data_IF_220093033740
#
_entry.id   IF_220093033740
#
_cell.length_a   1.000
_cell.length_b   1.000
_cell.length_c   1.000
_cell.angle_alpha   90.00
_cell.angle_beta   90.00
_cell.angle_gamma   90.00
#
_symmetry.space_group_name_H-M   'P 1'
#
loop_
_entity.id
_entity.type
_entity.pdbx_description
1 polymer ?
#
# COMPACT_ATOMS: atom_id res chain seq x y z
N UNK A 1 -3.17 -2.48 29.24
CA UNK A 1 -2.93 -2.37 28.00
C UNK A 1 -4.41 -2.49 27.32
N UNK A 2 -5.21 -3.66 27.46
CA UNK A 2 -6.70 -3.51 26.75
C UNK A 2 -7.14 -2.21 26.90
N UNK A 3 -7.60 -1.67 28.70
CA UNK A 3 -8.27 -0.17 28.44
C UNK A 3 -7.84 0.91 27.44
N UNK A 4 -6.15 0.78 27.23
CA UNK A 4 -5.57 1.79 26.61
C UNK A 4 -5.53 1.66 24.98
N UNK A 5 -5.65 0.53 24.79
CA UNK A 5 -6.19 -0.15 23.31
C UNK A 5 -7.61 0.54 23.01
N UNK A 6 -9.10 0.52 23.80
CA UNK A 6 -9.97 0.43 24.01
C UNK A 6 -9.96 2.05 23.87
N UNK A 7 -9.32 2.70 25.07
CA UNK A 7 -9.71 4.15 24.71
C UNK A 7 -9.29 5.17 23.71
N UNK A 8 -8.24 4.32 23.05
CA UNK A 8 -6.85 5.30 21.82
C UNK A 8 -7.28 4.56 20.49
N UNK A 9 -7.54 3.45 20.39
CA UNK A 9 -7.70 3.26 19.10
C UNK A 9 -8.39 3.50 18.10
N UNK A 10 -10.01 4.81 18.65
CA UNK A 10 -10.07 4.94 17.24
C UNK A 10 -9.72 6.57 17.02
N UNK A 11 -8.48 6.88 18.11
CA UNK A 11 -7.92 8.46 18.07
C UNK A 11 -6.68 8.33 17.52
N UNK A 12 -6.02 7.03 16.41
CA UNK A 12 -5.06 6.87 15.54
C UNK A 12 -3.68 5.94 16.84
N UNK A 13 -4.22 5.03 17.70
CA UNK A 13 -3.47 4.65 18.07
C UNK A 13 -3.22 3.03 17.61
N UNK A 14 -2.25 2.49 17.37
CA UNK A 14 -1.85 1.28 17.11
C UNK A 14 -1.18 0.15 18.19
N UNK A 15 -2.15 -0.69 18.67
CA UNK A 15 -1.10 -1.76 19.57
C UNK A 15 -1.34 -3.29 19.19
N UNK A 16 0.61 -3.32 19.23
CA UNK A 16 0.77 -4.68 19.17
C UNK A 16 1.50 -5.51 20.78
N UNK A 17 1.57 -6.40 21.37
CA UNK A 17 2.13 -6.91 22.01
C UNK A 17 3.27 -8.24 21.41
N UNK A 18 4.23 -7.85 21.61
CA UNK A 18 5.85 -9.00 21.26
C UNK A 18 5.67 -9.23 22.76
N UNK A 19 5.94 -10.72 22.75
CA UNK A 19 6.74 -11.57 23.47
C UNK A 19 8.10 -12.45 23.28
N UNK A 20 8.47 -13.08 24.22
CA UNK A 20 9.79 -13.41 23.90
C UNK A 20 9.51 -15.40 23.14
N UNK A 21 10.43 -15.88 22.81
CA UNK A 21 9.98 -17.11 22.52
C UNK A 21 9.92 -18.24 23.59
N UNK A 22 10.28 -18.15 25.13
CA UNK A 22 9.63 -18.45 25.93
C UNK A 22 8.17 -18.69 26.06
N UNK A 23 7.64 -19.57 26.51
CA UNK A 23 6.13 -19.29 26.43
C UNK A 23 5.41 -19.12 25.49
N UNK A 24 6.11 -19.08 24.13
CA UNK A 24 5.18 -18.94 23.02
C UNK A 24 4.12 -19.89 22.50
N UNK A 25 4.43 -21.14 23.08
CA UNK A 25 3.54 -22.06 22.29
C UNK A 25 2.08 -22.09 23.53
N UNK A 26 2.02 -21.12 24.71
CA UNK A 26 1.09 -20.46 25.25
C UNK A 26 0.34 -19.59 25.29
N UNK A 27 0.71 -18.95 24.18
CA UNK A 27 0.03 -17.28 24.15
C UNK A 27 -0.84 -17.45 23.44
N UNK A 28 -1.50 -18.13 22.43
CA UNK A 28 -2.43 -18.19 21.75
C UNK A 28 -3.84 -18.44 22.82
N UNK A 29 -3.39 -19.56 23.75
CA UNK A 29 -4.37 -20.10 24.55
C UNK A 29 -4.34 -19.09 25.90
N UNK A 30 -3.85 -18.52 26.08
CA UNK A 30 -3.91 -17.10 27.08
C UNK A 30 -4.51 -16.04 26.46
N UNK A 31 -4.03 -15.36 25.50
CA UNK A 31 -4.63 -14.40 24.26
C UNK A 31 -6.04 -14.49 24.45
N UNK A 32 -6.48 -15.57 24.46
CA UNK A 32 -8.14 -16.17 24.50
C UNK A 32 -8.75 -16.12 25.86
N UNK A 33 -8.01 -16.69 26.49
CA UNK A 33 -8.80 -16.96 28.23
C UNK A 33 -8.67 -15.24 28.49
N UNK A 34 -7.52 -14.47 28.35
CA UNK A 34 -7.65 -13.35 28.94
C UNK A 34 -8.15 -12.36 27.76
N UNK A 35 -9.32 -12.41 27.01
CA UNK A 35 -9.85 -11.43 25.95
C UNK A 35 -8.99 -10.42 25.47
N UNK A 36 -7.59 -10.47 25.31
CA UNK A 36 -6.80 -10.50 25.11
C UNK A 36 -7.08 -9.18 23.55
N UNK A 37 -7.38 -7.95 23.28
CA UNK A 37 -8.38 -7.35 21.73
C UNK A 37 -7.12 -6.86 21.22
N UNK A 38 -6.10 -7.39 21.13
CA UNK A 38 -5.13 -6.68 20.29
C UNK A 38 -4.45 -7.65 19.71
N UNK A 39 -3.65 -7.48 18.50
CA UNK A 39 -2.85 -8.50 18.21
C UNK A 39 -1.51 -8.49 19.32
N UNK A 40 -1.09 -9.90 19.15
CA UNK A 40 0.35 -10.25 19.92
C UNK A 40 1.20 -11.29 19.20
N UNK A 41 2.18 -10.99 18.72
CA UNK A 41 3.31 -12.00 18.21
C UNK A 41 4.33 -12.12 18.97
N UNK A 42 5.13 -13.64 18.75
CA UNK A 42 5.68 -13.87 19.46
C UNK A 42 7.31 -13.66 18.58
N UNK A 43 8.63 -13.06 19.41
CA UNK A 43 9.52 -12.92 18.78
C UNK A 43 10.64 -13.91 18.51
N UNK A 44 10.23 -15.39 17.85
CA UNK A 44 10.87 -16.44 17.83
C UNK A 44 12.68 -16.10 17.75
N UNK A 45 13.03 -15.34 16.91
CA UNK A 45 14.37 -15.73 16.50
C UNK A 45 15.13 -14.08 17.57
N UNK A 46 14.65 -13.46 18.47
CA UNK A 46 14.94 -12.89 19.06
C UNK A 46 15.60 -11.33 18.30
N UNK A 47 14.94 -10.99 17.54
CA UNK A 47 15.22 -9.90 16.39
C UNK A 47 15.13 -8.30 17.28
N UNK A 48 13.35 -8.80 17.48
CA UNK A 48 12.85 -7.47 18.41
C UNK A 48 13.64 -7.34 19.85
N UNK A 49 13.30 -8.09 20.74
CA UNK A 49 14.04 -7.55 21.82
C UNK A 49 15.52 -7.30 21.66
N UNK A 50 16.84 -7.80 20.69
CA UNK A 50 17.67 -6.94 20.36
C UNK A 50 17.87 -6.10 20.04
N UNK A 51 17.06 -5.54 18.75
CA UNK A 51 16.76 -4.58 18.51
C UNK A 51 16.27 -3.31 18.72
N UNK A 52 15.50 -3.11 19.92
CA UNK A 52 14.75 -2.77 21.36
C UNK A 52 15.74 -2.54 22.23
N UNK A 53 17.14 -3.74 22.44
CA UNK A 53 17.70 -3.51 23.27
C UNK A 53 16.79 -3.91 24.97
N UNK A 54 16.22 -4.56 24.54
CA UNK A 54 15.19 -4.87 26.17
C UNK A 54 15.87 -5.58 27.47
N UNK A 55 15.81 -4.98 28.28
CA UNK A 55 16.47 -5.51 29.61
C UNK A 55 15.94 -6.34 31.00
N UNK A 56 14.56 -5.54 30.49
CA UNK A 56 13.35 -6.08 31.59
C UNK A 56 11.99 -6.19 31.11
N UNK A 57 10.68 -6.96 31.33
CA UNK A 57 9.71 -7.31 31.12
C UNK A 57 8.25 -6.36 32.60
N UNK A 58 7.32 -5.82 32.19
CA UNK A 58 7.27 -4.92 30.92
C UNK A 58 8.25 -3.84 30.44
N UNK A 59 8.29 -4.12 29.45
CA UNK A 59 9.08 -2.34 28.87
C UNK A 59 8.27 -2.25 27.42
N UNK A 60 7.79 -0.93 27.41
CA UNK A 60 7.24 0.11 26.83
C UNK A 60 7.87 1.12 25.58
N UNK A 61 7.52 1.28 24.51
CA UNK A 61 8.11 1.61 22.94
C UNK A 61 7.38 2.07 22.39
N UNK A 62 7.33 3.63 22.13
CA UNK A 62 6.30 4.23 21.52
C UNK A 62 6.65 5.46 20.29
N UNK A 63 6.00 4.60 19.02
CA UNK A 63 6.45 5.31 18.03
C UNK A 63 5.28 6.29 17.51
N UNK A 64 5.77 7.33 16.81
CA UNK A 64 4.63 8.28 16.06
C UNK A 64 4.29 8.14 14.65
N UNK A 65 3.79 9.25 14.53
CA UNK A 65 2.97 8.66 12.80
C UNK A 65 4.08 8.47 11.53
N UNK A 66 5.22 9.02 11.87
CA UNK A 66 5.96 9.23 11.20
C UNK A 66 6.94 8.00 11.24
N UNK A 67 7.28 7.03 12.33
CA UNK A 67 7.33 5.68 12.24
C UNK A 67 8.90 6.17 13.23
N UNK A 68 9.15 6.93 13.85
CA UNK A 68 9.70 7.44 14.65
C UNK A 68 9.81 6.83 16.04
N UNK A 69 11.14 6.34 16.71
CA UNK A 69 10.62 5.99 17.72
C UNK A 69 10.88 7.29 18.76
N UNK A 70 10.19 7.70 19.84
CA UNK A 70 10.06 8.90 20.58
C UNK A 70 10.02 8.17 22.22
N UNK A 71 9.55 7.38 22.34
CA UNK A 71 9.84 7.01 23.78
C UNK A 71 10.45 5.61 23.65
N UNK A 72 11.50 5.10 24.56
CA UNK A 72 11.73 3.72 24.85
C UNK A 72 12.00 3.58 26.33
N UNK A 73 12.01 2.24 26.50
CA UNK A 73 12.55 1.85 28.26
C UNK A 73 11.71 2.50 29.20
N UNK A 74 10.17 2.69 28.90
CA UNK A 74 9.20 3.36 29.59
C UNK A 74 8.28 1.97 30.54
N UNK A 75 8.63 2.43 32.32
CA UNK A 75 7.94 2.28 33.12
C UNK A 75 6.22 2.11 32.49
N UNK A 76 5.70 1.37 33.91
CA UNK A 76 3.97 1.28 33.23
C UNK A 76 3.46 2.86 33.52
N UNK A 77 3.57 3.23 34.24
CA UNK A 77 2.98 4.78 34.64
C UNK A 77 3.40 5.84 33.73
N UNK A 78 3.98 5.71 32.90
CA UNK A 78 4.55 7.14 31.90
C UNK A 78 4.04 6.21 30.91
N UNK A 79 3.71 5.37 30.34
CA UNK A 79 3.13 5.05 29.41
C UNK A 79 2.22 5.56 28.80
N UNK A 80 1.14 5.38 29.20
CA UNK A 80 -0.56 6.92 29.07
C UNK A 80 0.11 8.19 28.54
N UNK A 81 0.92 8.60 29.68
CA UNK A 81 1.17 9.90 29.45
C UNK A 81 2.11 10.28 27.89
N UNK A 82 3.16 9.18 27.47
CA UNK A 82 3.93 8.96 26.34
C UNK A 82 2.68 9.04 24.91
N UNK A 83 2.09 8.03 25.22
CA UNK A 83 0.87 7.86 24.23
C UNK A 83 -0.12 9.40 24.08
N UNK A 84 -0.50 9.94 25.10
CA UNK A 84 -1.38 10.95 25.23
C UNK A 84 -0.97 12.30 24.41
N UNK A 85 0.65 12.26 24.55
CA UNK A 85 1.95 13.35 24.24
C UNK A 85 1.72 12.93 22.47
N UNK A 86 1.66 11.83 21.96
CA UNK A 86 2.11 11.36 20.57
C UNK A 86 0.55 11.48 19.83
N UNK A 87 -0.53 11.47 20.41
CA UNK A 87 -2.13 11.42 20.00
C UNK A 87 -2.48 12.88 19.68
N UNK A 88 -1.82 13.80 20.90
CA UNK A 88 -2.22 15.21 20.67
C UNK A 88 -1.33 15.66 19.61
N UNK A 89 0.07 15.39 19.03
CA UNK A 89 0.94 15.91 18.09
C UNK A 89 -0.13 15.84 16.95
N UNK A 90 -0.43 17.31 16.50
CA UNK A 90 -1.39 17.69 15.44
C UNK A 90 -0.54 16.35 13.84
N UNK A 91 -1.88 16.13 13.67
CA UNK A 91 -1.61 15.32 12.13
C UNK A 91 -0.99 15.71 11.48
N UNK A 92 0.62 15.34 11.31
CA UNK A 92 1.73 15.80 10.50
C UNK A 92 1.51 14.65 9.45
N UNK A 93 0.87 14.47 8.53
CA UNK A 93 0.55 13.19 7.22
C UNK A 93 1.72 12.21 7.38
N UNK A 94 1.72 10.89 7.27
CA UNK A 94 2.84 10.60 7.68
C UNK A 94 3.36 10.94 6.57
N UNK A 95 4.63 10.27 6.71
CA UNK A 95 5.94 10.89 5.64
C UNK A 95 5.18 10.48 4.44
N UNK A 96 4.87 10.83 3.26
CA UNK A 96 4.39 10.51 1.72
C UNK A 96 5.58 9.72 1.37
N UNK A 97 4.74 8.40 1.72
CA UNK A 97 5.17 6.87 1.29
C UNK A 97 4.85 6.77 -0.52
N UNK A 98 5.27 6.89 -1.45
CA UNK A 98 5.38 6.97 -2.48
C UNK A 98 4.48 5.61 -3.07
N UNK A 99 4.58 4.27 -2.76
CA UNK A 99 3.63 3.32 -3.03
C UNK A 99 1.96 4.16 -2.33
N UNK A 100 1.76 4.13 -0.87
CA UNK A 100 0.99 4.62 -0.52
C UNK A 100 0.00 5.47 -1.59
N UNK A 101 0.66 6.78 -1.87
CA UNK A 101 0.31 7.41 -2.52
C UNK A 101 -0.12 7.07 -3.93
N UNK A 102 0.61 6.35 -5.04
CA UNK A 102 0.30 5.88 -5.89
C UNK A 102 -1.48 5.09 -5.66
N UNK A 103 -1.39 4.00 -4.69
CA UNK A 103 -2.62 3.47 -4.57
C UNK A 103 -3.50 4.10 -4.27
N UNK A 104 -3.40 5.32 -3.17
CA UNK A 104 -4.98 6.35 -3.42
C UNK A 104 -5.21 6.89 -4.51
N UNK A 105 -4.51 7.23 -5.00
CA UNK A 105 -4.25 7.79 -6.50
C UNK A 105 -4.67 7.02 -7.21
N UNK A 106 -4.63 5.34 -7.51
CA UNK A 106 -5.59 4.36 -8.37
C UNK A 106 -6.53 4.54 -7.80
N UNK A 107 -6.78 4.23 -6.58
CA UNK A 107 -8.23 4.06 -5.84
C UNK A 107 -9.22 5.28 -6.45
N UNK A 108 -8.81 6.32 -6.11
CA UNK A 108 -9.51 7.76 -6.22
C UNK A 108 -9.78 7.69 -7.96
N UNK A 109 -8.89 7.67 -8.52
CA UNK A 109 -8.97 7.42 -10.20
C UNK A 109 -9.53 6.21 -10.77
N UNK A 110 -10.09 5.18 -10.01
CA UNK A 110 -10.32 3.83 -10.54
C UNK A 110 -9.58 3.15 -11.44
N UNK A 111 -8.24 3.48 -11.85
CA UNK A 111 -6.84 3.34 -12.14
C UNK A 111 -6.40 1.89 -11.56
N UNK A 112 -5.28 0.92 -12.23
CA UNK A 112 -4.63 -0.29 -11.89
C UNK A 112 -2.97 0.71 -11.41
N UNK A 113 -1.98 0.32 -10.66
CA UNK A 113 -1.17 0.96 -10.48
C UNK A 113 -0.27 0.02 -11.27
N UNK A 114 0.69 0.50 -12.29
CA UNK A 114 2.19 -0.07 -12.93
C UNK A 114 3.12 0.21 -12.02
N UNK A 115 3.39 -0.86 -12.02
CA UNK A 115 5.23 -0.53 -10.99
C UNK A 115 6.19 -0.83 -12.08
N UNK A 116 7.16 0.28 -12.47
CA UNK A 116 8.28 -0.17 -13.17
C UNK A 116 9.69 -0.77 -11.96
N UNK A 117 10.45 -1.10 -13.46
CA UNK A 117 11.60 -1.62 -12.14
C UNK A 117 12.77 -0.54 -11.96
N UNK A 118 13.68 -0.94 -11.12
CA UNK A 118 14.62 0.08 -10.20
C UNK A 118 15.88 0.43 -11.32
N UNK A 119 15.73 0.19 -12.84
CA UNK A 119 16.70 -0.09 -13.88
C UNK A 119 16.22 1.92 -14.49
N UNK A 120 17.20 2.61 -14.14
CA UNK A 120 16.86 4.10 -14.85
C UNK A 120 16.76 3.85 -16.47
N UNK A 121 17.79 3.25 -16.57
CA UNK A 121 18.13 3.00 -18.65
C UNK A 121 16.79 2.51 -19.03
N UNK A 122 15.99 1.71 -18.59
CA UNK A 122 14.39 0.92 -18.80
C UNK A 122 13.49 1.91 -18.66
N UNK A 123 13.14 2.24 -17.39
CA UNK A 123 12.22 3.63 -17.12
C UNK A 123 12.77 4.51 -17.99
N UNK A 124 14.01 5.05 -18.46
CA UNK A 124 13.91 5.89 -19.70
C UNK A 124 13.84 5.57 -21.27
N UNK A 125 14.02 4.30 -21.12
CA UNK A 125 13.45 3.68 -22.74
C UNK A 125 11.68 3.43 -22.34
N UNK A 126 10.99 3.31 -21.49
CA UNK A 126 9.75 3.42 -21.25
C UNK A 126 8.80 5.33 -21.36
N UNK A 127 9.70 5.55 -20.95
CA UNK A 127 9.76 7.31 -20.88
C UNK A 127 9.62 7.39 -22.61
N UNK A 128 11.14 7.62 -23.55
CA UNK A 128 11.12 7.42 -24.73
C UNK A 128 9.93 6.83 -25.62
N UNK A 129 9.72 6.04 -25.17
CA UNK A 129 8.54 5.08 -26.04
C UNK A 129 7.24 5.90 -25.98
N UNK A 130 6.91 6.04 -24.77
CA UNK A 130 5.54 6.86 -24.57
C UNK A 130 5.56 8.04 -25.30
N UNK A 131 6.62 9.08 -25.15
CA UNK A 131 6.55 10.52 -26.47
C UNK A 131 6.29 9.91 -27.80
N UNK A 132 7.03 8.96 -27.98
CA UNK A 132 6.69 8.79 -29.08
C UNK A 132 5.31 7.73 -30.07
N UNK A 133 4.76 7.02 -28.66
CA UNK A 133 3.86 6.38 -29.15
C UNK A 133 2.87 6.74 -28.19
N UNK A 134 1.75 7.76 -29.57
CA UNK A 134 0.43 8.31 -28.94
C UNK A 134 -0.32 7.39 -27.96
N UNK A 135 -1.10 6.11 -28.54
CA UNK A 135 -1.67 5.29 -28.35
C UNK A 135 -1.19 4.64 -26.64
N UNK A 136 0.03 4.28 -26.95
CA UNK A 136 0.63 3.92 -25.49
C UNK A 136 0.67 4.87 -24.41
N UNK A 137 0.76 6.48 -24.39
CA UNK A 137 0.86 7.45 -23.79
C UNK A 137 -0.82 7.34 -23.49
N UNK A 138 -2.13 7.18 -24.18
CA UNK A 138 -2.96 7.32 -23.51
C UNK A 138 -3.58 5.98 -23.43
N UNK A 139 -2.99 5.13 -23.43
CA UNK A 139 -3.39 3.60 -22.33
C UNK A 139 -3.00 3.69 -21.57
N UNK A 140 -1.42 4.81 -21.04
CA UNK A 140 -1.17 4.65 -19.78
C UNK A 140 -1.73 5.85 -18.83
N UNK A 141 -2.23 6.59 -19.63
CA UNK A 141 -2.50 7.93 -18.72
C UNK A 141 -3.94 8.04 -18.01
N UNK A 142 -4.89 7.06 -19.01
CA UNK A 142 -6.42 6.30 -18.53
C UNK A 142 -6.54 5.34 -17.87
N UNK A 143 -5.04 4.24 -17.59
CA UNK A 143 -5.15 3.17 -17.07
C UNK A 143 -4.86 2.87 -16.18
N UNK A 144 -3.26 3.51 -15.59
CA UNK A 144 -2.66 3.51 -14.76
C UNK A 144 -2.01 4.56 -14.12
N UNK A 145 -2.03 4.74 -12.97
CA UNK A 145 -1.10 5.35 -11.79
C UNK A 145 0.04 4.84 -12.28
N UNK A 146 1.77 5.54 -12.50
CA UNK A 146 2.92 4.61 -12.70
C UNK A 146 3.60 5.14 -11.63
N UNK A 147 3.87 4.12 -10.89
CA UNK A 147 5.10 3.91 -9.64
C UNK A 147 6.22 3.05 -9.80
N UNK A 148 7.05 4.43 -10.08
CA UNK A 148 8.73 3.54 -10.37
C UNK A 148 9.30 3.12 -9.27
N UNK A 149 9.88 2.00 -9.11
CA UNK A 149 10.32 1.54 -7.96
C UNK A 149 12.14 2.32 -7.86
N UNK A 150 12.16 2.44 -6.49
CA UNK A 150 13.34 3.44 -6.28
C UNK A 150 14.62 2.86 -5.89
N UNK A 151 15.56 2.85 -5.71
CA UNK A 151 17.42 2.29 -6.33
C UNK A 151 16.96 1.08 -5.10
N UNK A 152 17.67 -0.11 -5.95
CA UNK A 152 18.02 -1.27 -4.86
C UNK A 152 18.31 -0.79 -3.05
N UNK A 153 19.32 0.35 -3.01
CA UNK A 153 19.94 0.66 -1.78
C UNK A 153 18.86 1.60 -0.87
N UNK A 154 18.25 2.02 -1.47
CA UNK A 154 17.11 2.58 -0.95
C UNK A 154 15.94 1.58 -0.01
N UNK A 155 15.39 1.71 1.23
CA UNK A 155 14.93 0.58 2.19
C UNK A 155 13.37 0.83 1.49
N UNK A 156 13.01 -0.36 0.75
CA UNK A 156 11.43 -0.50 0.25
C UNK A 156 10.53 0.07 1.49
N UNK A 157 9.79 0.88 0.67
CA UNK A 157 8.49 1.58 1.67
C UNK A 157 7.92 1.43 2.11
N UNK A 158 7.58 1.04 3.43
CA UNK A 158 6.25 0.67 4.41
C UNK A 158 5.08 0.25 4.17
N UNK A 159 4.62 -1.14 4.15
CA UNK A 159 2.98 -1.37 3.11
C UNK A 159 3.64 -1.56 1.89
N UNK A 160 4.24 -1.75 1.25
CA UNK A 160 4.00 -2.40 -0.02
C UNK A 160 3.54 -3.73 -0.43
N UNK A 161 3.30 -4.21 -1.31
CA UNK A 161 2.16 -4.92 -1.24
C UNK A 161 3.31 -6.70 -1.73
N UNK A 162 2.94 -7.70 -0.92
CA UNK A 162 4.29 -8.89 -1.23
C UNK A 162 3.96 -8.78 -2.39
N UNK A 163 5.04 -9.14 -2.99
CA UNK A 163 5.84 -9.94 -4.39
C UNK A 163 6.61 -8.11 -4.98
N UNK A 164 6.13 -7.20 -4.34
CA UNK A 164 7.42 -6.26 -4.99
C UNK A 164 8.60 -6.39 -4.94
N UNK A 165 9.26 -7.55 -4.23
CA UNK A 165 10.22 -7.75 -3.63
C UNK A 165 10.91 -8.54 -4.77
N UNK A 166 9.75 -9.12 -5.61
CA UNK A 166 10.32 -10.09 -6.75
C UNK A 166 11.90 -9.83 -7.77
N UNK A 167 12.64 -9.76 -7.64
CA UNK A 167 13.74 -9.45 -8.49
C UNK A 167 13.42 -10.58 -9.97
N UNK A 168 13.84 -9.80 -10.80
CA UNK A 168 13.40 -10.26 -12.54
C UNK A 168 12.65 -9.53 -13.23
N UNK A 169 11.18 -8.80 -12.34
CA UNK A 169 10.23 -8.78 -13.49
C UNK A 169 10.47 -6.67 -14.15
N UNK A 170 10.16 -6.41 -15.45
CA UNK A 170 10.55 -5.54 -16.08
C UNK A 170 8.78 -4.58 -15.36
N UNK A 171 7.52 -5.21 -15.75
CA UNK A 171 6.83 -4.57 -15.44
C UNK A 171 5.87 -5.18 -14.39
N UNK A 172 5.10 -4.33 -13.58
CA UNK A 172 3.78 -5.03 -12.87
C UNK A 172 2.86 -4.46 -12.61
N UNK A 173 1.98 -4.87 -12.37
CA UNK A 173 0.25 -4.31 -12.48
C UNK A 173 -0.36 -4.85 -11.42
N UNK A 174 -0.88 -3.72 -10.35
CA UNK A 174 -1.31 -4.40 -9.25
C UNK A 174 -3.00 -3.34 -9.50
N UNK A 175 -4.06 -4.09 -8.99
CA UNK A 175 -5.35 -3.54 -8.70
C UNK A 175 -5.49 -2.50 -7.94
N UNK A 176 -6.22 -1.37 -7.82
CA UNK A 176 -6.69 -0.22 -6.44
C UNK A 176 -6.54 -1.24 -5.61
N UNK A 177 -6.56 -2.07 -5.00
CA UNK A 177 -6.42 -2.87 -3.41
C UNK A 177 -5.00 -3.09 -3.39
N UNK A 178 -4.03 -3.12 -4.12
CA UNK A 178 -2.67 -3.10 -4.13
C UNK A 178 -2.40 -4.70 -4.53
N UNK A 179 -3.49 -5.50 -4.83
CA UNK A 179 -2.74 -7.07 -5.02
C UNK A 179 -2.16 -6.85 -6.69
N UNK A 180 -1.27 -7.72 -6.57
CA UNK A 180 -1.12 -8.20 -7.97
C UNK A 180 -2.29 -8.78 -9.10
N UNK A 181 -1.79 -8.59 -10.41
CA UNK A 181 -2.81 -9.41 -11.38
C UNK A 181 -1.74 -9.42 -12.64
N UNK A 182 -0.81 -9.03 -12.99
CA UNK A 182 -0.03 -9.15 -13.91
C UNK A 182 1.45 -8.31 -13.22
N UNK A 183 2.61 -9.72 -14.37
CA UNK A 183 3.87 -9.33 -14.50
C UNK A 183 4.02 -9.53 -15.76
N UNK A 184 5.32 -9.17 -16.34
CA UNK A 184 6.23 -9.03 -17.52
C UNK A 184 7.95 -9.05 -17.17
N UNK A 185 8.63 -10.10 -17.76
CA UNK A 185 10.02 -10.42 -17.37
C UNK A 185 10.72 -9.78 -18.83
N UNK A 186 11.62 -8.78 -18.77
CA UNK A 186 12.27 -8.60 -19.86
C UNK A 186 12.48 -9.30 -20.99
N UNK A 187 12.61 -10.64 -20.98
CA UNK A 187 12.30 -11.67 -21.85
C UNK A 187 11.35 -11.22 -22.45
N UNK A 188 10.33 -11.00 -22.20
CA UNK A 188 8.61 -10.88 -22.79
C UNK A 188 8.67 -9.66 -23.59
N UNK A 189 9.19 -8.39 -23.17
CA UNK A 189 8.92 -7.32 -23.68
C UNK A 189 10.26 -6.88 -24.70
N UNK A 190 11.46 -7.08 -24.30
CA UNK A 190 12.48 -7.05 -25.23
C UNK A 190 12.85 -7.48 -26.20
N UNK A 191 13.49 -6.98 -27.21
CA UNK A 191 14.68 -7.66 -28.97
C UNK A 191 15.49 -6.89 -28.53
N UNK A 192 16.02 -7.05 -30.27
CA UNK A 192 17.66 -6.91 -30.39
C UNK A 192 17.95 -5.35 -29.75
N UNK A 193 17.13 -4.36 -29.97
CA UNK A 193 16.76 -2.90 -29.51
C UNK A 193 16.30 -2.36 -28.74
N UNK A 194 16.68 -3.30 -27.32
CA UNK A 194 16.10 -2.84 -25.99
C UNK A 194 14.01 -3.26 -25.94
N UNK A 195 13.36 -2.84 -25.36
CA UNK A 195 11.86 -2.76 -25.45
C UNK A 195 11.00 -2.47 -26.84
N UNK A 196 10.25 -3.42 -27.02
CA UNK A 196 9.27 -3.64 -27.65
C UNK A 196 8.27 -2.91 -28.15
N UNK A 197 7.61 -1.55 -28.54
CA UNK A 197 6.72 -1.21 -28.03
C UNK A 197 5.58 -2.03 -28.20
N UNK A 198 5.28 -3.04 -29.26
CA UNK A 198 3.78 -3.74 -29.36
C UNK A 198 3.48 -4.69 -28.45
N UNK A 199 4.83 -5.16 -28.47
CA UNK A 199 4.43 -6.48 -26.85
C UNK A 199 4.57 -5.60 -25.56
N UNK A 200 4.80 -4.60 -25.16
CA UNK A 200 4.70 -3.17 -24.22
C UNK A 200 3.39 -3.10 -24.33
N UNK A 201 2.85 -2.63 -25.16
CA UNK A 201 1.49 -2.35 -25.52
C UNK A 201 0.38 -3.48 -25.37
N UNK A 202 0.51 -4.62 -26.03
CA UNK A 202 -0.50 -5.56 -26.02
C UNK A 202 -0.28 -5.88 -24.24
N UNK A 203 0.71 -6.28 -23.64
CA UNK A 203 0.71 -6.75 -22.12
C UNK A 203 0.10 -5.17 -21.26
N UNK A 204 -0.13 -4.05 -21.31
CA UNK A 204 -0.56 -2.84 -20.92
C UNK A 204 -1.91 -2.95 -21.35
N UNK A 205 -2.16 -3.20 -22.48
CA UNK A 205 -4.28 -3.36 -23.12
C UNK A 205 -4.56 -4.49 -22.40
N UNK A 206 -4.07 -5.83 -22.27
CA UNK A 206 -4.55 -6.91 -21.86
C UNK A 206 -4.51 -6.69 -20.59
N UNK A 207 -3.85 -5.66 -19.56
CA UNK A 207 -4.33 -5.80 -17.73
C UNK A 207 -4.63 -4.53 -17.78
N UNK A 208 -5.39 -3.71 -18.61
CA UNK A 208 -5.68 -2.43 -18.05
C UNK A 208 -6.66 -2.43 -17.42
N UNK A 209 -7.52 -1.40 -16.56
CA UNK A 209 -8.98 -1.43 -15.50
C UNK A 209 -10.02 -1.77 -16.22
N UNK A 210 -10.92 -2.75 -15.49
CA UNK A 210 -12.27 -3.11 -16.28
C UNK A 210 -12.96 -1.74 -16.61
N UNK A 211 -13.15 -0.82 -17.50
CA UNK A 211 -13.81 0.21 -17.90
C UNK A 211 -15.53 -0.05 -17.02
N UNK A 212 -16.08 0.34 -16.24
CA UNK A 212 -17.52 0.32 -16.07
C UNK A 212 -18.27 1.07 -17.46
N UNK A 213 -19.08 -0.22 -17.80
CA UNK A 213 -20.46 -0.50 -18.96
C UNK A 213 -21.09 0.55 -18.90
N UNK A 214 -21.26 1.57 -20.20
CA UNK A 214 -22.40 2.79 -20.28
C UNK A 214 -23.03 2.10 -19.69
N UNK A 215 -23.76 1.04 -20.33
CA UNK A 215 -24.88 0.77 -20.41
C UNK A 215 -25.31 0.13 -18.96
N UNK A 216 -24.37 -0.37 -18.27
CA UNK A 216 -24.82 -1.30 -16.85
C UNK A 216 -25.09 0.27 -15.81
N UNK A 217 -24.08 1.25 -15.89
CA UNK A 217 -24.53 2.59 -15.60
C UNK A 217 -25.29 3.58 -15.48
N UNK A 218 -25.87 3.04 -16.55
CA UNK A 218 -27.17 4.17 -17.83
C UNK A 218 -28.21 3.46 -16.92
N UNK A 219 -28.37 2.32 -16.47
CA UNK A 219 -29.29 1.80 -16.35
C UNK A 219 -29.94 1.51 -14.56
N UNK A 220 -28.39 1.89 -14.41
CA UNK A 220 -28.42 2.11 -12.71
C UNK A 220 -29.46 3.59 -12.28
N UNK A 221 -28.44 3.97 -13.13
CA UNK A 221 -28.90 5.64 -12.58
C UNK A 221 -30.24 6.20 -12.89
N UNK A 222 -31.24 5.08 -13.88
CA UNK A 222 -32.05 5.35 -14.69
C UNK A 222 -33.30 4.93 -13.81
N UNK A 223 -32.90 3.65 -13.13
CA UNK A 223 -33.86 3.53 -12.09
C UNK A 223 -33.76 4.17 -10.78
N UNK A 224 -32.68 4.49 -10.35
CA UNK A 224 -32.50 5.44 -8.96
C UNK A 224 -33.76 6.57 -9.16
N UNK A 225 -33.21 7.40 -10.77
CA UNK A 225 -33.35 8.15 -11.04
C UNK A 225 -35.77 8.26 -11.01
N UNK A 226 -36.60 7.38 -11.60
CA UNK A 226 -37.87 6.55 -11.35
C UNK A 226 -37.88 6.62 -10.04
N UNK A 227 -36.78 5.64 -9.07
CA UNK A 227 -37.64 4.91 -7.48
C UNK A 227 -37.54 6.79 -6.50
N UNK A 228 -36.79 7.59 -6.90
CA UNK A 228 -36.71 8.84 -6.28
C UNK A 228 -37.46 10.25 -6.98
N UNK A 229 -38.08 9.98 -7.78
CA UNK A 229 -38.86 10.87 -8.93
C UNK A 229 -37.88 12.29 -9.23
N UNK A 230 -36.68 12.25 -9.53
CA UNK A 230 -35.48 12.73 -10.23
C UNK A 230 -35.89 12.62 -11.34
N UNK A 231 -35.29 13.91 -11.96
CA UNK A 231 -34.93 13.56 -13.83
C UNK A 231 -33.07 13.22 -13.85
N UNK A 232 -32.83 12.69 -14.68
CA UNK A 232 -31.58 11.95 -15.29
C UNK A 232 -31.29 12.83 -16.40
N UNK A 233 -30.24 13.82 -16.23
CA UNK A 233 -29.63 14.30 -17.27
C UNK A 233 -28.18 13.31 -17.89
N UNK A 234 -28.51 13.36 -19.24
CA UNK A 234 -26.94 12.20 -19.72
C UNK A 234 -26.30 13.23 -20.14
N UNK A 235 -24.98 13.41 -20.23
CA UNK A 235 -23.79 14.12 -20.67
C UNK A 235 -23.25 13.01 -21.67
N UNK A 236 -22.63 12.94 -22.40
CA UNK A 236 -21.90 12.38 -23.01
C UNK A 236 -20.59 13.04 -23.92
N UNK A 237 -19.58 12.90 -22.89
CA UNK A 237 -18.65 14.29 -23.23
C UNK A 237 -16.79 13.04 -23.57
N UNK A 238 -16.14 13.84 -24.40
CA UNK A 238 -15.29 13.33 -24.82
C UNK A 238 -13.82 14.25 -23.93
N UNK A 239 -12.95 13.10 -22.74
CA UNK A 239 -12.57 14.23 -22.10
C UNK A 239 -11.18 14.39 -22.89
N UNK A 240 -10.69 14.79 -24.12
CA UNK A 240 -10.13 15.23 -25.08
C UNK A 240 -10.06 16.98 -25.43
#
# INVERSE_FOLDING_TARGET
>A
MKELRDRYQDQGLVLIGIHTTNGAEKMADFVKEQGINYPVAADIDKQTVTAFKVDSFPDYYVIDRTGKLRFADLANAELERAITTLLAEGGQAAPSNPWTDALADAQKRRKRVLVTTVDKAAQAELGAMMRKDRDLSQTLSFEYVRYDLHRSDEPMPTGHPAGLEAAGAALMVFDHKGVEVARAAWSDLRGEGGLVAEKTRAFLVKNAGAHPQAEEHFAAALARAKAENKRLLVHLGAPW
#
